data_IF_291601494694
#
_entry.id   IF_291601494694
#
_cell.length_a   1.000
_cell.length_b   1.000
_cell.length_c   1.000
_cell.angle_alpha   90.00
_cell.angle_beta   90.00
_cell.angle_gamma   90.00
#
_symmetry.space_group_name_H-M   'P 1'
#
loop_
_entity.id
_entity.type
_entity.pdbx_description
1 polymer ?
#
# COMPACT_ATOMS: atom_id res chain seq x y z
N UNK A 1 -50.43 -38.26 55.59
CA UNK A 1 -49.82 -38.99 54.83
C UNK A 1 -49.39 -37.53 54.09
N UNK A 2 -48.01 -36.88 54.59
CA UNK A 2 -47.83 -35.40 53.85
C UNK A 2 -46.84 -35.86 52.57
N UNK A 3 -47.67 -35.44 51.52
CA UNK A 3 -46.65 -35.71 49.69
C UNK A 3 -45.78 -34.38 50.32
N UNK A 4 -44.23 -34.24 49.84
CA UNK A 4 -43.06 -33.79 49.82
C UNK A 4 -43.07 -33.68 48.01
N UNK A 5 -43.10 -32.52 47.36
CA UNK A 5 -43.52 -32.01 46.38
C UNK A 5 -42.07 -31.66 46.18
N UNK A 6 -40.98 -32.39 45.79
CA UNK A 6 -39.39 -32.02 45.02
C UNK A 6 -39.63 -31.20 43.68
N UNK A 7 -39.12 -30.24 44.57
CA UNK A 7 -38.84 -28.52 43.06
C UNK A 7 -38.02 -28.97 42.97
N UNK A 8 -37.19 -30.29 41.50
CA UNK A 8 -36.20 -29.86 41.05
C UNK A 8 -35.82 -28.57 40.22
N UNK A 9 -35.39 -28.15 41.02
CA UNK A 9 -34.49 -25.98 40.42
C UNK A 9 -33.88 -27.23 39.29
N UNK A 10 -33.62 -27.18 38.13
CA UNK A 10 -33.02 -27.45 37.04
C UNK A 10 -32.17 -25.82 37.06
N UNK A 11 -30.76 -25.99 37.15
CA UNK A 11 -30.27 -25.11 37.26
C UNK A 11 -29.51 -25.15 35.90
N UNK A 12 -30.42 -24.33 34.75
CA UNK A 12 -29.42 -24.23 32.93
C UNK A 12 -28.61 -23.65 33.86
N UNK A 13 -26.95 -24.00 33.46
CA UNK A 13 -26.01 -23.31 33.39
C UNK A 13 -26.55 -21.82 32.38
N UNK A 14 -26.43 -20.96 32.25
CA UNK A 14 -26.19 -19.81 31.75
C UNK A 14 -25.21 -19.79 31.24
N UNK A 15 -24.47 -20.49 30.24
CA UNK A 15 -23.25 -20.32 29.42
C UNK A 15 -23.59 -18.95 28.73
N UNK A 16 -22.57 -18.05 28.86
CA UNK A 16 -22.61 -17.05 28.63
C UNK A 16 -21.70 -17.25 27.09
N UNK A 17 -22.12 -17.69 26.21
CA UNK A 17 -21.12 -17.72 25.15
C UNK A 17 -20.57 -16.09 25.02
N UNK A 18 -19.18 -16.06 25.54
CA UNK A 18 -18.51 -15.50 24.97
C UNK A 18 -18.11 -15.18 23.58
N UNK A 19 -18.41 -13.90 22.68
CA UNK A 19 -18.07 -14.26 21.40
C UNK A 19 -16.67 -14.73 21.18
N UNK A 20 -16.82 -15.58 20.12
CA UNK A 20 -15.97 -16.15 19.42
C UNK A 20 -14.75 -15.12 18.58
N UNK A 21 -13.73 -15.80 18.84
CA UNK A 21 -12.24 -15.49 18.29
C UNK A 21 -13.11 -14.05 16.81
N UNK A 22 -13.44 -15.13 15.76
CA UNK A 22 -14.22 -14.91 14.94
C UNK A 22 -15.46 -13.57 14.48
N UNK A 23 -16.13 -14.04 15.58
CA UNK A 23 -17.30 -12.63 15.70
C UNK A 23 -16.66 -11.46 16.21
N UNK A 24 -15.38 -11.10 17.35
CA UNK A 24 -14.79 -10.30 17.44
C UNK A 24 -14.35 -9.32 16.45
N UNK A 25 -13.69 -10.52 15.32
CA UNK A 25 -12.85 -9.55 14.02
C UNK A 25 -14.05 -9.35 13.57
N UNK A 26 -15.14 -10.22 12.88
CA UNK A 26 -16.54 -9.65 12.12
C UNK A 26 -17.13 -7.80 12.73
N UNK A 27 -16.86 -7.96 14.28
CA UNK A 27 -17.41 -6.78 14.69
C UNK A 27 -16.02 -5.27 14.68
N UNK A 28 -14.84 -5.88 14.61
CA UNK A 28 -13.77 -4.78 14.11
C UNK A 28 -14.25 -4.39 12.82
N UNK A 29 -14.41 -5.30 11.71
CA UNK A 29 -14.92 -4.97 10.30
C UNK A 29 -16.04 -4.45 10.34
N UNK A 30 -17.17 -4.41 11.09
CA UNK A 30 -18.29 -3.33 11.05
C UNK A 30 -17.96 -2.15 11.48
N UNK A 31 -17.24 -2.24 12.51
CA UNK A 31 -16.98 -1.09 13.72
C UNK A 31 -16.07 0.00 12.20
N UNK A 32 -14.92 -0.88 11.29
CA UNK A 32 -14.28 0.08 10.44
C UNK A 32 -15.15 0.70 9.21
N UNK A 33 -16.44 -0.29 8.95
CA UNK A 33 -17.20 0.50 7.51
C UNK A 33 -18.23 1.35 8.38
N UNK A 34 -18.59 1.40 9.58
CA UNK A 34 -19.51 2.28 10.27
C UNK A 34 -18.44 3.88 10.68
N UNK A 35 -17.13 3.63 10.44
CA UNK A 35 -16.40 4.79 10.68
C UNK A 35 -15.63 5.38 9.65
N UNK A 36 -15.91 4.68 8.21
CA UNK A 36 -15.85 5.17 6.87
C UNK A 36 -15.67 6.67 6.51
N UNK A 37 -17.43 7.48 7.22
CA UNK A 37 -17.44 8.45 6.54
C UNK A 37 -16.18 9.43 7.49
N UNK A 38 -16.24 9.41 8.76
CA UNK A 38 -15.85 9.96 9.50
C UNK A 38 -13.76 9.65 9.02
N UNK A 39 -13.29 8.30 8.15
CA UNK A 39 -12.14 8.81 7.46
C UNK A 39 -11.96 9.40 6.56
N UNK A 40 -13.62 9.51 5.51
CA UNK A 40 -13.83 10.09 4.74
C UNK A 40 -13.41 11.80 5.27
N UNK A 41 -13.99 12.18 5.88
CA UNK A 41 -14.01 13.29 6.84
C UNK A 41 -12.42 13.95 6.46
N UNK A 42 -11.57 13.24 7.55
CA UNK A 42 -10.11 13.47 7.89
C UNK A 42 -9.33 13.31 6.36
N UNK A 43 -9.79 13.14 5.90
CA UNK A 43 -9.36 13.19 4.15
C UNK A 43 -9.62 13.78 3.21
N UNK A 44 -10.75 14.35 3.52
CA UNK A 44 -11.02 15.68 2.84
C UNK A 44 -10.66 17.15 3.49
N UNK A 45 -10.76 17.06 4.95
CA UNK A 45 -9.66 18.17 5.78
C UNK A 45 -8.42 17.98 5.14
N UNK A 46 -7.67 17.43 5.24
CA UNK A 46 -6.39 17.41 4.37
C UNK A 46 -6.22 17.77 3.30
N UNK A 47 -6.39 16.86 1.98
CA UNK A 47 -6.96 17.46 0.95
C UNK A 47 -7.51 19.02 0.84
N UNK A 48 -8.04 19.40 1.39
CA UNK A 48 -8.26 20.82 1.66
C UNK A 48 -7.16 21.84 2.00
N UNK A 49 -6.87 21.24 2.97
CA UNK A 49 -5.56 22.03 3.70
C UNK A 49 -4.12 22.13 2.61
N UNK A 50 -3.99 21.06 1.88
CA UNK A 50 -3.12 21.36 0.76
C UNK A 50 -3.52 21.77 -0.57
N UNK A 51 -4.23 22.29 -0.40
CA UNK A 51 -5.35 22.44 -2.17
C UNK A 51 -4.56 23.99 -1.35
N UNK A 52 -5.11 24.50 -0.34
CA UNK A 52 -5.14 26.26 -0.20
C UNK A 52 -3.63 26.31 -0.31
N UNK A 53 -2.83 25.71 0.45
CA UNK A 53 -1.33 26.00 0.46
C UNK A 53 -1.08 25.91 -0.78
N UNK A 54 -1.33 25.08 -1.82
CA UNK A 54 -1.06 24.71 -2.99
C UNK A 54 -1.67 26.09 -4.18
N UNK A 55 -2.74 26.88 -3.64
CA UNK A 55 -3.13 28.46 -3.76
C UNK A 55 -2.50 29.00 -3.13
N UNK A 56 -2.20 29.76 -2.32
CA UNK A 56 -1.28 30.42 -1.39
C UNK A 56 0.32 30.75 -2.03
N UNK A 57 0.77 29.57 -2.34
CA UNK A 57 2.01 29.61 -2.75
C UNK A 57 3.05 31.10 -3.37
N UNK A 58 3.56 30.98 -2.60
CA UNK A 58 4.40 32.25 -3.44
C UNK A 58 5.64 31.93 -4.40
N UNK A 59 6.16 30.83 -4.46
CA UNK A 59 7.15 30.35 -5.58
C UNK A 59 6.07 29.20 -6.00
N UNK A 60 6.69 29.14 -7.74
CA UNK A 60 6.43 28.28 -8.21
C UNK A 60 7.40 26.46 -7.54
N UNK A 61 8.60 26.73 -6.90
CA UNK A 61 8.77 25.64 -6.30
C UNK A 61 8.29 25.32 -5.03
N UNK A 62 7.62 25.88 -4.65
CA UNK A 62 6.47 25.68 -3.11
C UNK A 62 5.04 25.01 -3.70
N UNK A 63 4.95 26.11 -5.32
CA UNK A 63 3.56 25.35 -5.56
C UNK A 63 3.76 23.89 -6.10
N UNK A 64 5.04 23.52 -7.00
CA UNK A 64 5.01 22.15 -7.20
C UNK A 64 5.20 21.18 -5.97
N UNK A 65 5.72 21.39 -4.44
CA UNK A 65 5.96 20.59 -3.88
C UNK A 65 4.81 20.40 -3.08
N UNK A 66 3.81 21.28 -3.31
CA UNK A 66 2.31 21.07 -2.59
C UNK A 66 1.91 20.31 -3.65
N UNK A 67 1.90 20.60 -5.06
CA UNK A 67 1.27 19.63 -6.00
C UNK A 67 1.93 18.03 -5.94
N UNK A 68 3.31 18.03 -5.43
CA UNK A 68 3.56 16.47 -5.22
C UNK A 68 3.19 15.96 -4.04
N UNK A 69 2.68 17.02 -3.16
CA UNK A 69 1.91 16.29 -1.89
C UNK A 69 0.54 15.99 -2.53
N UNK A 70 -0.38 16.81 -2.80
CA UNK A 70 -1.57 16.53 -3.70
C UNK A 70 -1.93 15.20 -4.22
N UNK A 71 -1.01 14.59 -5.17
CA UNK A 71 -0.67 14.05 -6.06
C UNK A 71 -0.85 12.38 -5.06
N UNK A 72 0.40 12.51 -4.18
CA UNK A 72 0.50 11.47 -3.38
C UNK A 72 -0.82 11.40 -2.44
N UNK A 73 -1.28 12.26 -2.09
CA UNK A 73 -2.56 12.23 -0.99
C UNK A 73 -4.03 11.56 -1.84
N UNK A 74 -3.48 11.46 -3.25
CA UNK A 74 -5.20 11.33 -4.19
C UNK A 74 -4.92 9.87 -4.89
N UNK A 75 -3.59 9.25 -4.60
CA UNK A 75 -3.33 8.20 -5.35
C UNK A 75 -3.29 7.38 -5.17
N UNK A 76 -4.41 7.10 -3.81
CA UNK A 76 -4.66 5.77 -3.47
C UNK A 76 -6.54 6.08 -2.84
N UNK A 77 -6.80 7.26 -3.00
CA UNK A 77 -8.16 7.83 -3.19
C UNK A 77 -8.98 7.89 -4.03
N UNK A 78 -8.75 9.04 -5.20
CA UNK A 78 -9.45 9.11 -6.48
C UNK A 78 -8.80 9.33 -7.38
N UNK A 79 -8.70 8.36 -8.33
CA UNK A 79 -7.58 8.36 -9.60
C UNK A 79 -7.56 9.64 -10.43
N UNK A 80 -8.96 9.96 -10.72
CA UNK A 80 -9.13 11.27 -11.54
C UNK A 80 -8.21 11.94 -11.14
N UNK A 81 -8.38 12.38 -9.82
CA UNK A 81 -8.17 13.83 -9.23
C UNK A 81 -6.41 13.39 -8.90
N UNK A 82 -6.22 12.61 -8.76
CA UNK A 82 -4.38 12.35 -9.17
C UNK A 82 -3.75 12.47 -10.48
N UNK A 83 -4.74 12.11 -11.27
CA UNK A 83 -4.17 11.98 -12.49
C UNK A 83 -4.15 13.73 -12.85
N UNK A 84 -5.38 14.59 -12.70
CA UNK A 84 -5.71 15.71 -12.80
C UNK A 84 -4.10 16.67 -12.03
N UNK A 85 -3.62 16.45 -11.01
CA UNK A 85 -2.10 16.73 -10.21
C UNK A 85 -1.41 16.78 -10.58
N UNK A 86 -0.77 15.30 -11.09
CA UNK A 86 0.27 14.96 -12.08
C UNK A 86 0.23 15.90 -13.22
N UNK A 87 -1.12 16.09 -13.77
CA UNK A 87 -0.99 16.88 -15.11
C UNK A 87 -0.48 18.17 -15.04
N UNK A 88 -1.00 18.99 -13.95
CA UNK A 88 -1.01 20.36 -13.12
C UNK A 88 0.39 20.52 -13.02
N UNK A 89 1.54 19.29 -12.24
CA UNK A 89 2.94 19.52 -11.59
C UNK A 89 3.68 19.57 -12.62
N UNK A 90 3.18 18.70 -13.73
CA UNK A 90 3.72 18.60 -15.28
C UNK A 90 4.31 19.91 -15.64
N UNK A 91 3.25 20.15 -16.01
CA UNK A 91 2.93 21.59 -16.68
C UNK A 91 3.45 22.41 -16.23
N UNK A 92 3.58 22.85 -14.92
CA UNK A 92 4.53 23.69 -14.06
C UNK A 92 6.07 23.53 -13.91
N UNK A 93 6.24 22.32 -13.55
CA UNK A 93 7.54 21.91 -13.84
C UNK A 93 8.32 21.65 -15.14
N UNK A 94 7.48 21.81 -16.43
CA UNK A 94 8.33 22.19 -17.40
C UNK A 94 8.05 23.52 -17.92
N UNK A 95 7.20 24.37 -17.72
CA UNK A 95 7.47 26.02 -17.68
C UNK A 95 8.20 26.82 -17.01
N UNK A 96 8.40 26.12 -16.18
CA UNK A 96 9.34 26.50 -15.28
C UNK A 96 10.91 25.97 -15.03
N UNK A 97 11.40 24.73 -16.13
CA UNK A 97 12.56 24.01 -16.40
C UNK A 97 12.75 23.65 -15.17
N UNK A 98 11.98 23.01 -14.53
CA UNK A 98 12.41 22.81 -13.09
C UNK A 98 12.63 21.01 -13.06
N UNK A 99 13.75 20.80 -13.47
CA UNK A 99 14.46 18.69 -13.90
C UNK A 99 14.06 18.11 -12.75
N UNK A 100 13.93 18.25 -11.59
CA UNK A 100 13.45 17.90 -10.71
C UNK A 100 12.17 17.53 -10.79
N UNK A 101 11.42 18.10 -10.59
CA UNK A 101 10.05 18.15 -10.82
C UNK A 101 9.47 17.84 -12.04
N UNK A 102 10.22 17.93 -13.10
CA UNK A 102 9.28 16.71 -14.58
C UNK A 102 9.88 15.68 -14.50
N UNK A 103 11.35 15.37 -13.86
CA UNK A 103 11.61 13.55 -13.53
C UNK A 103 10.14 12.74 -12.33
N UNK A 104 10.21 13.92 -11.40
CA UNK A 104 9.11 13.34 -10.47
C UNK A 104 7.92 13.31 -10.80
N UNK A 105 6.87 13.89 -11.81
CA UNK A 105 6.26 14.13 -12.25
C UNK A 105 5.93 13.12 -13.45
N UNK A 106 6.80 13.14 -13.76
CA UNK A 106 6.53 11.51 -15.32
C UNK A 106 7.04 10.05 -14.16
N UNK A 107 7.45 10.23 -13.38
CA UNK A 107 7.17 8.93 -12.31
C UNK A 107 5.92 8.81 -12.24
N UNK A 108 5.05 10.03 -11.37
CA UNK A 108 3.89 10.01 -11.27
C UNK A 108 2.86 9.54 -11.79
N UNK A 109 3.27 10.28 -12.93
CA UNK A 109 2.14 9.86 -14.54
C UNK A 109 2.32 8.26 -14.62
N UNK A 110 3.91 7.99 -15.56
CA UNK A 110 3.85 6.45 -15.23
C UNK A 110 2.89 5.52 -14.02
N UNK A 111 3.04 5.67 -12.39
CA UNK A 111 2.59 5.13 -11.76
C UNK A 111 0.88 5.12 -11.66
N UNK A 112 0.23 6.45 -11.91
CA UNK A 112 -0.83 6.44 -12.00
C UNK A 112 -1.87 6.29 -13.46
N UNK A 113 -0.61 5.53 -14.76
CA UNK A 113 -0.95 5.06 -15.78
C UNK A 113 -0.92 3.65 -15.43
N UNK A 114 0.14 2.89 -14.52
CA UNK A 114 -0.22 1.70 -13.91
C UNK A 114 -0.93 1.24 -13.44
N UNK A 115 -1.49 2.00 -12.64
CA UNK A 115 -3.18 1.73 -11.51
C UNK A 115 -4.05 1.67 -12.44
N UNK A 116 -3.84 2.68 -13.59
CA UNK A 116 -4.88 3.17 -14.82
C UNK A 116 -5.30 1.26 -15.85
N UNK A 117 -4.46 0.77 -15.94
CA UNK A 117 -4.03 -0.24 -16.62
C UNK A 117 -3.44 0.36 -18.11
N UNK A 118 -2.88 1.32 -18.21
CA UNK A 118 -2.03 1.87 -19.45
C UNK A 118 -0.78 1.84 -19.09
N UNK A 119 -0.80 -0.05 -19.35
CA UNK A 119 1.20 -0.31 -18.58
C UNK A 119 2.04 0.11 -19.68
N UNK A 120 1.98 -0.03 -21.20
CA UNK A 120 2.93 0.01 -21.68
C UNK A 120 2.96 1.79 -22.18
N UNK A 121 1.91 2.52 -21.85
CA UNK A 121 2.48 4.16 -21.66
C UNK A 121 3.41 4.57 -20.85
N UNK A 122 2.65 3.79 -19.59
CA UNK A 122 3.70 3.90 -18.31
C UNK A 122 5.08 3.48 -18.71
N UNK A 123 5.23 2.15 -18.88
CA UNK A 123 6.84 1.47 -19.07
C UNK A 123 7.63 2.81 -20.31
N UNK A 124 6.99 3.08 -21.53
CA UNK A 124 7.51 4.12 -22.58
C UNK A 124 7.78 5.51 -21.74
N UNK A 125 7.52 5.74 -20.87
CA UNK A 125 7.64 7.31 -19.80
C UNK A 125 8.88 6.17 -19.04
N UNK A 126 8.82 5.40 -18.27
CA UNK A 126 9.80 5.45 -17.39
C UNK A 126 11.34 4.97 -18.38
N UNK A 127 10.86 4.22 -19.02
CA UNK A 127 11.80 4.87 -20.36
C UNK A 127 12.83 5.93 -21.11
N UNK A 128 12.17 6.87 -20.69
CA UNK A 128 12.81 7.80 -21.27
C UNK A 128 13.14 8.69 -19.94
N UNK A 129 13.65 7.89 -18.69
CA UNK A 129 14.29 8.13 -17.50
C UNK A 129 15.49 7.83 -17.17
N UNK A 130 16.29 8.83 -17.01
CA UNK A 130 17.96 7.92 -16.86
C UNK A 130 18.18 8.35 -14.59
N UNK A 131 18.19 6.93 -14.41
CA UNK A 131 18.46 6.78 -13.30
C UNK A 131 19.67 7.04 -12.41
N UNK A 132 20.38 7.64 -13.40
CA UNK A 132 22.16 8.03 -12.85
C UNK A 132 22.05 9.07 -12.46
N UNK A 133 20.92 9.91 -12.76
CA UNK A 133 20.92 11.46 -12.61
C UNK A 133 19.71 11.90 -11.55
N UNK A 134 19.23 10.67 -10.82
CA UNK A 134 18.51 11.09 -9.87
C UNK A 134 19.23 11.32 -8.93
N UNK A 135 18.46 12.03 -7.85
CA UNK A 135 18.88 11.67 -6.29
C UNK A 135 18.24 10.37 -5.85
N UNK A 136 18.78 10.36 -4.91
CA UNK A 136 19.12 8.47 -4.27
C UNK A 136 17.28 8.61 -4.29
N UNK A 137 16.15 9.59 -3.01
CA UNK A 137 14.96 9.07 -2.91
C UNK A 137 14.26 9.00 -4.07
N UNK A 138 14.41 9.39 -5.11
CA UNK A 138 13.44 9.67 -6.25
C UNK A 138 13.86 8.22 -7.12
N UNK A 139 15.29 7.74 -7.24
CA UNK A 139 15.86 6.74 -8.22
C UNK A 139 15.36 5.54 -7.43
N UNK A 140 14.76 5.21 -5.89
CA UNK A 140 14.06 4.23 -5.27
C UNK A 140 13.02 4.54 -6.07
N UNK A 141 11.66 5.67 -5.70
CA UNK A 141 10.93 5.37 -6.48
C UNK A 141 10.61 5.22 -8.17
N UNK A 142 11.71 5.46 -8.52
CA UNK A 142 11.37 5.33 -9.94
C UNK A 142 11.83 3.73 -9.85
N UNK A 143 12.74 2.94 -9.43
CA UNK A 143 12.94 0.94 -9.32
C UNK A 143 11.58 0.72 -9.07
N UNK A 144 10.54 1.62 -7.61
CA UNK A 144 9.63 1.11 -7.02
C UNK A 144 8.41 1.27 -8.06
N UNK A 145 8.16 1.91 -8.81
CA UNK A 145 7.56 2.32 -10.27
C UNK A 145 7.52 1.40 -10.79
N UNK A 146 8.44 0.97 -11.39
CA UNK A 146 8.75 -0.45 -12.87
C UNK A 146 8.24 -1.45 -11.53
N UNK A 147 8.51 -1.72 -10.83
CA UNK A 147 7.98 -3.30 -9.73
C UNK A 147 6.71 -3.50 -9.61
N UNK A 148 6.00 -2.29 -9.63
CA UNK A 148 4.43 -2.15 -9.26
C UNK A 148 3.92 -2.23 -10.74
N UNK A 149 4.50 -1.75 -11.51
CA UNK A 149 3.98 -1.52 -12.84
C UNK A 149 3.79 -2.98 -13.12
N UNK A 150 5.12 -4.06 -13.27
CA UNK A 150 4.74 -4.85 -13.56
C UNK A 150 4.08 -5.99 -12.67
N UNK A 151 3.66 -5.37 -11.78
CA UNK A 151 2.97 -6.31 -10.80
C UNK A 151 1.48 -5.98 -11.31
N UNK A 152 1.45 -4.82 -11.58
CA UNK A 152 -0.04 -4.96 -11.96
C UNK A 152 -0.10 -5.08 -13.27
N UNK A 153 0.28 -5.63 -14.34
CA UNK A 153 0.31 -6.17 -15.69
C UNK A 153 0.79 -7.57 -15.40
N UNK A 154 1.25 -8.60 -14.94
CA UNK A 154 1.77 -9.43 -14.03
C UNK A 154 0.13 -9.87 -13.79
N UNK A 155 -0.68 -9.08 -12.47
CA UNK A 155 -1.95 -9.79 -12.37
C UNK A 155 -3.13 -9.29 -13.34
N UNK A 156 -3.35 -8.44 -14.22
CA UNK A 156 -4.46 -8.64 -15.29
C UNK A 156 -3.36 -9.28 -16.10
N UNK A 157 -2.47 -9.96 -16.71
CA UNK A 157 -2.11 -10.77 -17.70
C UNK A 157 -2.07 -12.35 -17.52
N UNK A 158 -2.51 -12.63 -15.79
CA UNK A 158 -2.32 -13.74 -14.95
C UNK A 158 -2.81 -15.01 -15.72
N UNK A 159 -3.56 -15.51 -16.89
CA UNK A 159 -4.17 -16.05 -17.43
C UNK A 159 -3.32 -16.28 -19.04
N UNK A 160 -2.42 -15.37 -19.31
CA UNK A 160 -2.17 -15.34 -20.09
C UNK A 160 -0.75 -16.00 -20.55
N UNK A 161 0.28 -16.26 -21.99
CA UNK A 161 1.33 -16.99 -22.21
C UNK A 161 2.61 -15.80 -21.73
N UNK A 162 2.32 -14.41 -21.58
CA UNK A 162 3.12 -13.36 -21.25
C UNK A 162 3.32 -13.35 -19.32
N UNK A 163 2.22 -14.09 -18.53
CA UNK A 163 2.25 -13.53 -17.09
C UNK A 163 3.77 -13.90 -16.62
N UNK A 164 4.58 -15.00 -17.14
CA UNK A 164 5.87 -15.39 -17.10
C UNK A 164 7.09 -14.38 -16.62
N UNK A 165 6.24 -13.53 -17.90
CA UNK A 165 7.60 -12.28 -18.47
C UNK A 165 7.73 -11.33 -17.23
N UNK A 166 6.32 -10.50 -17.46
CA UNK A 166 6.11 -9.86 -16.26
C UNK A 166 6.23 -10.27 -14.83
N UNK A 167 6.27 -11.29 -14.24
CA UNK A 167 6.65 -12.01 -13.03
C UNK A 167 8.47 -11.84 -13.54
N UNK A 168 8.99 -12.07 -13.95
CA UNK A 168 10.17 -11.89 -14.36
C UNK A 168 10.90 -10.63 -14.39
N UNK A 169 10.17 -9.52 -14.73
CA UNK A 169 10.36 -8.79 -14.98
C UNK A 169 10.34 -7.73 -13.56
N UNK A 170 8.98 -8.08 -12.62
CA UNK A 170 9.02 -7.51 -11.50
C UNK A 170 9.75 -7.99 -10.49
N UNK A 171 9.93 -9.05 -10.49
CA UNK A 171 11.03 -9.53 -9.59
C UNK A 171 12.78 -9.25 -9.91
N UNK A 172 13.40 -8.40 -11.22
CA UNK A 172 14.22 -8.03 -11.79
C UNK A 172 14.09 -6.18 -10.79
N UNK A 173 12.80 -5.49 -11.27
CA UNK A 173 13.21 -4.67 -10.83
C UNK A 173 12.86 -4.48 -9.11
N UNK A 174 12.41 -5.61 -8.58
CA UNK A 174 12.52 -5.30 -6.98
C UNK A 174 13.72 -5.71 -6.39
N UNK A 175 14.56 -6.83 -7.33
CA UNK A 175 15.88 -6.51 -6.60
C UNK A 175 16.79 -5.33 -6.87
N UNK A 176 16.72 -4.58 -8.34
CA UNK A 176 17.16 -3.29 -8.68
C UNK A 176 17.09 -2.33 -7.18
N UNK A 177 15.61 -1.94 -6.89
CA UNK A 177 14.95 -1.61 -5.87
C UNK A 177 16.36 -1.94 -4.70
N UNK A 178 15.96 -2.73 -4.01
CA UNK A 178 16.37 -3.55 -2.98
C UNK A 178 18.02 -3.13 -2.84
N UNK A 179 19.21 -3.15 -3.91
CA UNK A 179 20.29 -3.32 -4.09
C UNK A 179 20.52 -1.88 -4.01
N UNK A 180 19.52 -0.58 -4.44
CA UNK A 180 19.96 0.73 -4.82
C UNK A 180 19.87 1.33 -3.28
N UNK A 181 19.42 0.77 -2.10
CA UNK A 181 19.24 1.17 -0.18
C UNK A 181 20.61 1.09 -0.35
N UNK A 182 20.89 2.50 0.53
CA UNK A 182 21.90 2.16 1.15
C UNK A 182 22.25 2.01 2.81
N UNK A 183 22.89 1.78 3.18
CA UNK A 183 22.97 1.55 4.70
C UNK A 183 22.06 1.54 5.92
N UNK A 184 22.01 3.06 5.53
CA UNK A 184 20.71 3.76 6.64
C UNK A 184 19.35 3.23 6.02
N UNK A 185 18.98 3.34 5.01
CA UNK A 185 17.78 2.52 4.39
C UNK A 185 17.67 1.35 4.62
N UNK A 186 18.52 0.27 3.98
CA UNK A 186 18.47 -0.89 4.94
C UNK A 186 17.95 -1.28 6.05
N UNK A 187 18.00 -0.15 6.91
CA UNK A 187 17.46 -0.60 8.63
C UNK A 187 15.91 -0.21 8.47
N UNK A 188 15.87 0.69 7.92
CA UNK A 188 14.03 0.72 7.08
C UNK A 188 12.80 0.07 7.43
N UNK A 189 11.81 0.60 8.17
CA UNK A 189 10.82 -0.61 8.15
C UNK A 189 10.14 -1.05 6.24
N UNK A 190 10.65 0.24 5.75
CA UNK A 190 10.13 -0.18 4.27
C UNK A 190 11.15 -1.26 3.66
N UNK A 191 12.15 -0.76 3.60
CA UNK A 191 13.27 -1.98 3.23
C UNK A 191 12.74 -3.59 4.32
N UNK A 192 12.03 -3.52 4.95
CA UNK A 192 11.92 -4.81 5.72
C UNK A 192 10.65 -5.20 5.03
N UNK A 193 9.57 -4.50 4.75
CA UNK A 193 8.67 -4.68 3.75
C UNK A 193 9.00 -5.44 2.93
N UNK A 194 9.38 -4.26 1.70
CA UNK A 194 10.14 -4.48 0.57
C UNK A 194 10.71 -5.93 0.40
N UNK A 195 12.01 -6.77 1.11
CA UNK A 195 12.68 -7.37 1.39
C UNK A 195 11.76 -8.60 1.79
N UNK A 196 10.60 -8.80 2.22
CA UNK A 196 9.40 -9.84 2.45
C UNK A 196 8.71 -9.65 1.04
N UNK A 197 8.40 -8.69 0.49
CA UNK A 197 7.66 -8.96 -0.75
C UNK A 197 8.31 -9.37 -1.88
N UNK A 198 10.16 -9.43 -1.92
CA UNK A 198 10.75 -9.99 -3.08
C UNK A 198 10.99 -11.50 -2.61
N UNK A 199 11.22 -11.39 -1.50
CA UNK A 199 11.12 -13.13 -1.29
C UNK A 199 9.77 -14.50 -1.42
N UNK A 200 8.85 -13.29 -0.90
CA UNK A 200 7.82 -13.87 -1.23
C UNK A 200 7.28 -14.29 -2.78
N UNK A 201 7.66 -13.28 -3.64
CA UNK A 201 7.57 -13.72 -4.93
C UNK A 201 8.67 -15.33 -5.92
N UNK A 202 9.64 -15.43 -4.67
CA UNK A 202 10.02 -16.77 -4.92
C UNK A 202 9.53 -17.66 -3.85
N UNK A 203 9.23 -17.75 -3.03
CA UNK A 203 8.99 -18.78 -1.97
C UNK A 203 8.09 -18.34 -0.78
N UNK A 204 6.97 -18.34 -1.38
CA UNK A 204 5.62 -17.58 -0.59
C UNK A 204 5.72 -17.71 1.07
N UNK A 205 5.75 -19.13 1.20
CA UNK A 205 5.77 -19.51 2.81
C UNK A 205 7.32 -19.76 3.57
N UNK A 206 8.33 -19.83 3.24
CA UNK A 206 9.45 -19.26 3.42
C UNK A 206 9.78 -18.36 4.82
N UNK A 207 9.93 -18.93 6.11
CA UNK A 207 9.58 -17.82 7.68
C UNK A 207 10.22 -16.93 7.42
N UNK A 208 11.45 -16.55 6.13
CA UNK A 208 12.12 -15.00 6.34
C UNK A 208 10.83 -14.16 5.74
N UNK A 209 10.16 -14.46 4.88
CA UNK A 209 8.72 -13.55 4.69
C UNK A 209 8.15 -13.19 5.91
N UNK A 210 8.14 -14.38 6.52
CA UNK A 210 6.83 -13.42 7.72
C UNK A 210 7.86 -12.73 8.64
N UNK A 211 8.98 -13.04 8.81
CA UNK A 211 9.81 -12.44 9.72
C UNK A 211 10.41 -11.04 9.32
N UNK A 212 10.35 -11.15 7.93
CA UNK A 212 10.52 -9.85 7.51
C UNK A 212 8.91 -8.76 7.35
N UNK A 213 7.94 -9.31 7.25
CA UNK A 213 6.60 -8.70 7.48
C UNK A 213 6.04 -8.07 8.60
N UNK A 214 6.80 -9.27 9.89
CA UNK A 214 6.36 -8.92 11.27
C UNK A 214 7.30 -7.81 11.73
N UNK A 215 8.96 -7.70 11.13
CA UNK A 215 9.90 -6.50 11.72
C UNK A 215 8.94 -5.17 11.09
N UNK A 216 8.27 -5.41 9.82
CA UNK A 216 7.82 -4.28 8.97
C UNK A 216 6.49 -3.63 10.00
N UNK A 217 5.64 -4.66 10.42
CA UNK A 217 4.33 -4.01 11.19
C UNK A 217 4.70 -4.03 12.12
N UNK A 218 5.25 -4.25 13.43
CA UNK A 218 5.47 -4.00 14.53
C UNK A 218 6.40 -2.55 14.74
N UNK A 219 6.97 -2.37 13.72
CA UNK A 219 7.87 -1.25 13.53
C UNK A 219 7.14 0.46 12.79
N UNK A 220 6.18 -0.41 12.30
CA UNK A 220 5.30 1.05 11.18
C UNK A 220 4.30 1.72 12.49
N UNK A 221 3.74 2.72 11.89
CA UNK A 221 2.48 3.42 12.81
C UNK A 221 1.81 2.78 12.36
N UNK A 222 0.92 2.86 13.41
CA UNK A 222 -0.17 2.45 14.09
C UNK A 222 -1.30 3.46 12.62
N UNK A 223 -2.46 2.43 11.90
CA UNK A 223 -3.29 3.21 10.91
C UNK A 223 -2.13 4.03 9.72
N UNK A 224 -1.27 3.37 9.75
CA UNK A 224 -0.44 3.85 8.55
C UNK A 224 0.04 3.05 7.18
N UNK A 225 0.20 3.49 5.94
CA UNK A 225 -0.51 2.70 4.69
C UNK A 225 0.71 1.75 5.04
N UNK A 226 2.05 1.70 5.40
CA UNK A 226 3.22 0.32 5.58
C UNK A 226 2.45 -0.63 6.72
N UNK A 227 1.96 -0.01 7.67
CA UNK A 227 1.35 -0.63 8.50
C UNK A 227 0.40 -1.97 7.86
N UNK A 228 -0.85 -0.83 7.34
CA UNK A 228 -1.89 -1.98 6.51
C UNK A 228 -1.06 -2.79 5.56
N UNK A 229 0.02 -2.61 4.78
CA UNK A 229 0.42 -3.01 3.70
C UNK A 229 1.46 -4.15 4.28
N UNK A 230 2.01 -4.20 5.43
CA UNK A 230 2.68 -5.03 6.36
C UNK A 230 1.78 -6.56 6.76
N UNK A 231 1.16 -5.64 7.62
CA UNK A 231 -0.36 -6.39 7.92
C UNK A 231 -0.96 -7.81 6.83
N UNK A 232 -1.35 -6.82 5.84
CA UNK A 232 -1.48 -7.54 4.05
C UNK A 232 -0.75 -8.71 3.92
N UNK A 233 0.52 -8.58 4.18
CA UNK A 233 1.74 -9.33 3.47
C UNK A 233 1.84 -10.31 4.43
N UNK A 234 1.60 -10.18 5.76
CA UNK A 234 1.21 -11.65 6.70
C UNK A 234 -0.04 -12.29 6.52
N UNK A 235 -1.08 -11.69 6.42
CA UNK A 235 -2.15 -12.16 5.82
C UNK A 235 -2.34 -13.21 4.42
N UNK A 236 -1.56 -12.64 3.56
CA UNK A 236 -1.02 -13.44 2.07
C UNK A 236 -0.31 -14.63 2.48
N UNK A 237 0.84 -14.57 3.42
CA UNK A 237 1.29 -15.55 3.92
C UNK A 237 0.80 -16.53 5.03
N UNK A 238 0.04 -16.60 6.02
CA UNK A 238 -0.78 -17.62 6.42
C UNK A 238 -2.00 -17.99 5.76
N UNK A 239 -2.66 -17.25 4.68
CA UNK A 239 -3.18 -18.07 3.43
C UNK A 239 -2.50 -18.83 2.89
N UNK A 240 -1.73 -18.69 2.22
CA UNK A 240 -0.67 -19.76 1.24
C UNK A 240 -0.25 -20.86 2.30
N UNK A 241 -0.63 -20.98 3.59
CA UNK A 241 -0.30 -21.92 4.64
C UNK A 241 -1.55 -22.42 5.12
N UNK A 242 -2.72 -22.23 4.18
CA UNK A 242 -3.91 -22.65 4.89
C UNK A 242 -4.59 -22.40 6.56
N UNK A 243 -3.71 -21.26 7.16
CA UNK A 243 -3.99 -21.10 8.49
C UNK A 243 -5.12 -19.66 8.07
N UNK A 244 -6.50 -20.37 7.90
CA UNK A 244 -7.29 -18.92 8.04
C UNK A 244 -7.57 -18.15 9.36
N UNK A 245 -7.20 -18.66 10.38
CA UNK A 245 -7.54 -18.46 11.85
C UNK A 245 -6.41 -16.87 11.58
N UNK A 246 -5.52 -17.33 11.18
CA UNK A 246 -4.04 -16.16 11.44
C UNK A 246 -4.81 -15.16 10.39
N UNK A 247 -4.71 -15.53 9.08
CA UNK A 247 -5.23 -14.78 7.61
C UNK A 247 -5.82 -13.82 8.03
N UNK A 248 -7.51 -14.38 8.54
CA UNK A 248 -8.65 -13.33 9.37
C UNK A 248 -7.80 -11.82 9.93
N UNK A 249 -7.21 -12.51 11.11
CA UNK A 249 -6.39 -12.11 12.02
C UNK A 249 -6.02 -10.40 11.59
N UNK A 250 -4.99 -11.28 10.31
CA UNK A 250 -4.22 -10.28 9.53
C UNK A 250 -5.34 -9.00 9.07
N UNK A 251 -5.90 -9.64 8.04
CA UNK A 251 -6.59 -9.20 7.19
C UNK A 251 -7.20 -7.68 8.01
N UNK A 252 -7.77 -7.95 8.72
CA UNK A 252 -8.61 -7.11 9.71
C UNK A 252 -7.86 -6.49 10.45
N UNK A 253 -6.16 -6.11 10.34
CA UNK A 253 -5.35 -5.23 10.77
C UNK A 253 -4.98 -4.52 9.33
N UNK A 254 -5.76 -4.79 8.31
CA UNK A 254 -4.63 -4.16 7.01
C UNK A 254 -5.98 -3.05 6.15
#
# INVERSE_FOLDING_TARGET
MKQYILLLFIMIPLLSYGKTDEEKLLERVDHAIEMDSHYQQQKEKELKRLRRLAGDAITDEERLCYLDSLYRAYSNYRYDSSCAYVSKGLQLAEATHNTFYITCFKIHRASALSVGGFYAKAENILKTLDPKQMPYEQKLYYYFTYAWLFNYWESYAAKSEFANDFKTKKKYYMRILLDNFNEKGKKSTYYQYLKGEYIFLSSPTHKSVLDHYLNAFKKSVKNDRLHSMSAYGIARYYKDLERYDLYLKYLVEA
#
